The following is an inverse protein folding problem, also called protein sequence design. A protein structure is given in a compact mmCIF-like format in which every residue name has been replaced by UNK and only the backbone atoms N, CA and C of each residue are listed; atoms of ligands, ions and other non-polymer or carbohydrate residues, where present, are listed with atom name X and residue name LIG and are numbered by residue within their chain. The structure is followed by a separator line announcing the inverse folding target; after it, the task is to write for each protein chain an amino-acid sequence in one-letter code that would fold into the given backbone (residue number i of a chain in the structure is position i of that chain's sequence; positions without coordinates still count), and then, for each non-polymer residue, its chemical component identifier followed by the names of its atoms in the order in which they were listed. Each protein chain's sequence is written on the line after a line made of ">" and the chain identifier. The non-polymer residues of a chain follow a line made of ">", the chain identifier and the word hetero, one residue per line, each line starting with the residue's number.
data_IF_170253559986
#
_entry.id   IF_170253559986
#
_cell.length_a   1.000
_cell.length_b   1.000
_cell.length_c   1.000
_cell.angle_alpha   90.00
_cell.angle_beta   90.00
_cell.angle_gamma   90.00
#
_symmetry.space_group_name_H-M   'P 1'
#
loop_
_entity.id
_entity.type
_entity.pdbx_description
1 polymer ?
#
# COMPACT_ATOMS: atom_id res chain seq x y z
N UNK A 1 -7.79 6.27 -14.90
CA UNK A 1 -6.25 5.77 -14.92
C UNK A 1 -5.70 6.71 -13.77
N UNK A 2 -5.54 6.64 -12.42
CA UNK A 2 -4.98 6.94 -11.52
C UNK A 2 -4.42 5.98 -10.65
N UNK A 3 -4.98 5.03 -10.86
CA UNK A 3 -4.54 3.80 -9.90
C UNK A 3 -2.69 3.11 -10.09
N UNK A 4 -2.19 3.63 -11.82
CA UNK A 4 -0.68 3.27 -11.50
C UNK A 4 0.11 4.27 -11.08
N UNK A 5 0.18 5.79 -10.67
CA UNK A 5 1.09 6.52 -10.70
C UNK A 5 1.99 5.99 -8.93
N UNK A 6 1.91 5.34 -8.25
CA UNK A 6 2.69 4.78 -7.08
C UNK A 6 3.49 3.17 -7.05
N UNK A 7 3.56 2.39 -8.46
CA UNK A 7 3.87 1.46 -9.02
C UNK A 7 4.31 1.50 -9.71
N UNK A 8 5.09 2.35 -10.42
CA UNK A 8 5.88 2.78 -11.67
C UNK A 8 7.13 1.78 -11.51
N UNK A 9 7.47 1.25 -10.60
CA UNK A 9 8.79 0.53 -10.32
C UNK A 9 8.30 -0.75 -10.78
N UNK A 10 7.30 -1.20 -10.71
CA UNK A 10 6.71 -2.65 -11.05
C UNK A 10 5.64 -2.45 -12.86
N UNK A 11 5.47 -1.15 -12.83
CA UNK A 11 5.12 -0.84 -14.44
C UNK A 11 5.98 -0.43 -15.58
N UNK A 12 6.81 0.06 -15.12
CA UNK A 12 8.17 0.56 -15.68
C UNK A 12 9.06 -0.34 -16.37
N UNK A 13 8.93 -1.49 -15.78
CA UNK A 13 10.11 -2.66 -15.63
C UNK A 13 9.64 -3.44 -16.98
N UNK A 14 10.82 -3.41 -17.75
CA UNK A 14 11.10 -3.79 -19.27
C UNK A 14 10.99 -5.78 -18.34
N UNK A 15 9.71 -6.48 -18.48
CA UNK A 15 9.78 -7.97 -17.87
C UNK A 15 9.64 -9.05 -19.45
N UNK A 16 10.13 -9.99 -19.15
CA UNK A 16 9.78 -11.55 -20.56
C UNK A 16 8.52 -11.84 -20.56
N UNK A 17 7.80 -12.11 -21.25
CA UNK A 17 6.65 -12.38 -21.72
C UNK A 17 6.25 -13.58 -20.56
N UNK A 18 5.17 -13.80 -19.78
CA UNK A 18 4.36 -14.74 -19.08
C UNK A 18 4.86 -15.57 -19.14
N UNK A 19 5.01 -16.04 -20.37
CA UNK A 19 4.86 -17.96 -20.74
C UNK A 19 6.92 -18.51 -20.85
N UNK A 20 7.34 -17.61 -20.65
CA UNK A 20 8.79 -17.72 -20.85
C UNK A 20 8.80 -17.61 -19.26
N UNK A 21 8.54 -16.88 -18.36
CA UNK A 21 8.67 -16.78 -16.66
C UNK A 21 8.05 -17.50 -16.31
N UNK A 22 6.46 -18.47 -16.44
CA UNK A 22 6.45 -19.42 -16.13
C UNK A 22 7.47 -20.46 -16.46
N UNK A 23 7.78 -20.16 -17.55
CA UNK A 23 8.80 -22.07 -18.38
C UNK A 23 10.14 -21.88 -17.21
N UNK A 24 10.64 -20.46 -16.71
CA UNK A 24 11.56 -20.66 -15.99
C UNK A 24 11.48 -20.86 -14.91
N UNK A 25 10.13 -20.43 -14.11
CA UNK A 25 9.78 -21.00 -12.72
C UNK A 25 10.43 -22.64 -12.82
N UNK A 26 9.26 -23.70 -13.52
CA UNK A 26 9.64 -24.63 -13.59
C UNK A 26 10.86 -25.30 -13.74
N UNK A 27 11.76 -24.84 -15.09
CA UNK A 27 12.88 -25.48 -14.70
C UNK A 27 13.80 -25.01 -13.53
N UNK A 28 13.75 -23.93 -12.99
CA UNK A 28 14.69 -23.80 -11.61
C UNK A 28 14.29 -22.80 -11.10
N UNK A 29 12.81 -23.24 -9.84
CA UNK A 29 12.40 -22.50 -8.79
C UNK A 29 13.76 -21.79 -8.45
N UNK A 30 13.43 -20.17 -7.73
CA UNK A 30 13.82 -19.68 -7.15
C UNK A 30 13.65 -18.26 -7.07
N UNK A 31 13.72 -17.50 -5.43
CA UNK A 31 13.06 -16.49 -4.91
C UNK A 31 12.80 -15.59 -5.90
N UNK A 32 13.65 -15.33 -7.12
CA UNK A 32 13.84 -13.85 -8.33
C UNK A 32 13.29 -14.75 -8.97
N UNK A 33 12.70 -15.55 -9.58
CA UNK A 33 11.82 -16.09 -10.55
C UNK A 33 10.66 -16.04 -10.18
N UNK A 34 10.37 -16.40 -9.05
CA UNK A 34 8.79 -16.42 -8.77
C UNK A 34 8.71 -14.85 -8.60
N UNK A 35 9.42 -14.04 -7.99
CA UNK A 35 9.26 -12.40 -7.74
C UNK A 35 8.95 -11.84 -9.34
N UNK A 36 9.58 -12.32 -10.10
CA UNK A 36 9.53 -11.74 -11.81
C UNK A 36 8.26 -12.38 -12.17
N UNK A 37 7.59 -13.35 -11.71
CA UNK A 37 6.49 -14.15 -12.05
C UNK A 37 5.41 -13.05 -11.58
N UNK A 38 5.59 -12.99 -10.33
CA UNK A 38 4.75 -11.95 -9.92
C UNK A 38 4.39 -10.68 -10.20
N UNK A 39 5.60 -10.26 -10.61
CA UNK A 39 5.62 -8.91 -11.47
C UNK A 39 4.81 -8.87 -12.42
N UNK A 40 5.37 -9.85 -13.38
CA UNK A 40 4.54 -10.24 -15.15
C UNK A 40 2.90 -10.17 -14.89
N UNK A 41 2.66 -11.08 -13.75
CA UNK A 41 1.33 -11.30 -13.33
C UNK A 41 0.81 -9.90 -12.98
N UNK A 42 1.24 -9.00 -11.89
CA UNK A 42 0.56 -7.95 -11.71
C UNK A 42 0.74 -6.93 -12.89
N UNK A 43 1.55 -6.62 -13.61
CA UNK A 43 1.78 -6.07 -14.77
C UNK A 43 0.07 -6.32 -15.59
N UNK A 44 0.09 -7.63 -16.25
CA UNK A 44 -1.17 -8.66 -16.56
C UNK A 44 -2.50 -7.98 -15.99
N UNK A 45 -2.56 -7.66 -14.67
CA UNK A 45 -3.59 -7.06 -13.53
C UNK A 45 -3.95 -8.62 -12.86
N UNK A 46 -3.79 -10.15 -13.46
CA UNK A 46 -4.02 -11.40 -12.98
C UNK A 46 -3.06 -10.92 -11.53
N UNK A 47 -4.25 -10.27 -10.45
CA UNK A 47 -3.36 -9.65 -9.07
C UNK A 47 -3.18 -11.13 -7.95
N UNK A 48 -4.44 -12.38 -8.17
CA UNK A 48 -4.16 -13.42 -7.01
C UNK A 48 -3.34 -13.92 -7.94
N UNK A 49 -2.63 -14.85 -8.87
CA UNK A 49 -1.84 -15.32 -8.88
C UNK A 49 -0.56 -14.62 -8.88
N UNK A 50 -0.35 -13.03 -8.87
CA UNK A 50 0.68 -12.64 -8.69
C UNK A 50 1.02 -12.43 -7.24
N UNK A 51 -0.27 -13.15 -5.88
CA UNK A 51 0.07 -12.46 -4.61
C UNK A 51 0.90 -14.06 -4.41
N UNK A 52 0.05 -15.30 -5.36
CA UNK A 52 0.75 -17.01 -5.17
C UNK A 52 2.25 -16.83 -5.52
N UNK A 53 2.68 -15.80 -6.44
CA UNK A 53 3.91 -15.78 -6.79
C UNK A 53 5.21 -15.25 -6.32
N UNK A 54 4.86 -13.78 -5.80
CA UNK A 54 5.50 -13.37 -4.56
C UNK A 54 5.26 -14.17 -2.84
N UNK A 55 3.97 -15.10 -2.74
CA UNK A 55 4.16 -15.32 -1.63
C UNK A 55 4.88 -16.75 -2.07
N UNK A 56 5.23 -17.57 -2.62
CA UNK A 56 6.50 -18.68 -3.01
C UNK A 56 7.73 -17.96 -3.08
N UNK A 57 8.35 -16.52 -3.53
CA UNK A 57 9.36 -16.06 -3.42
C UNK A 57 9.87 -15.62 -2.10
N UNK A 58 8.65 -14.97 -1.14
CA UNK A 58 8.90 -14.65 0.30
C UNK A 58 9.17 -15.81 0.96
N UNK A 59 8.67 -17.06 0.71
CA UNK A 59 9.20 -18.28 1.36
C UNK A 59 10.61 -18.76 0.89
N UNK A 60 10.80 -18.35 0.05
CA UNK A 60 12.30 -18.77 -0.48
C UNK A 60 13.62 -17.66 0.27
N UNK A 61 12.97 -16.21 -0.10
CA UNK A 61 13.96 -15.17 0.89
C UNK A 61 13.22 -14.27 0.73
N UNK A 62 13.18 -13.81 2.36
CA UNK A 62 12.34 -12.42 2.48
C UNK A 62 13.24 -11.43 2.43
N UNK A 63 12.42 -10.54 1.46
CA UNK A 63 13.25 -8.79 1.47
C UNK A 63 11.88 -8.00 1.34
N UNK A 64 12.18 -6.55 1.63
CA UNK A 64 11.30 -5.28 1.88
C UNK A 64 10.94 -5.09 0.77
N UNK A 65 11.82 -5.01 -0.79
CA UNK A 65 10.59 -5.11 -2.05
C UNK A 65 9.34 -6.16 -2.11
N UNK A 66 10.16 -7.61 -2.07
CA UNK A 66 9.05 -8.45 -1.77
C UNK A 66 7.72 -8.42 -1.59
N UNK A 67 7.96 -8.23 0.14
CA UNK A 67 6.85 -7.42 0.95
C UNK A 67 6.07 -6.25 0.33
N UNK A 68 7.15 -5.71 -0.30
CA UNK A 68 6.47 -4.31 -0.78
C UNK A 68 5.45 -4.67 -1.67
N UNK A 69 5.99 -5.50 -2.78
CA UNK A 69 5.02 -5.85 -4.22
C UNK A 69 3.80 -7.01 -3.75
N UNK A 70 3.66 -7.48 -2.87
CA UNK A 70 3.05 -8.47 -2.39
C UNK A 70 1.85 -7.61 -1.58
N UNK A 71 2.38 -6.60 -0.84
CA UNK A 71 1.56 -5.72 0.11
C UNK A 71 0.27 -4.73 -0.99
N UNK A 72 1.07 -4.39 -1.79
CA UNK A 72 0.76 -3.77 -2.79
C UNK A 72 -0.55 -4.45 -3.79
N UNK A 73 -0.02 -5.68 -4.26
CA UNK A 73 -1.08 -6.40 -4.84
C UNK A 73 -2.34 -6.88 -4.10
N UNK A 74 -2.37 -6.99 -2.67
CA UNK A 74 -3.54 -6.96 -1.91
C UNK A 74 -4.11 -5.74 -1.21
N UNK A 75 -3.50 -4.90 -1.58
CA UNK A 75 -4.27 -3.61 -1.39
C UNK A 75 -5.13 -3.14 -2.60
N UNK A 76 -4.79 -3.79 -4.11
CA UNK A 76 -5.84 -3.66 -4.91
C UNK A 76 -6.98 -4.51 -4.78
N UNK A 77 -6.55 -5.94 -4.71
CA UNK A 77 -7.32 -7.03 -4.11
C UNK A 77 -8.82 -6.76 -2.68
N UNK A 78 -7.87 -5.65 -2.25
CA UNK A 78 -9.05 -4.84 -1.03
C UNK A 78 -8.45 -6.21 0.33
N UNK A 79 -7.47 -6.86 0.69
CA UNK A 79 -6.84 -7.47 1.26
C UNK A 79 -6.34 -6.24 2.84
N UNK A 80 -6.89 -6.03 3.04
CA UNK A 80 -6.23 -4.10 3.48
C UNK A 80 -5.53 -4.79 5.08
N UNK A 81 -6.23 -6.06 5.84
CA UNK A 81 -5.63 -6.68 6.54
C UNK A 81 -4.06 -7.12 6.35
N UNK A 82 -4.05 -8.35 5.11
CA UNK A 82 -2.87 -8.80 4.68
C UNK A 82 -1.55 -7.94 4.14
N UNK A 83 -2.31 -6.93 3.66
CA UNK A 83 -1.39 -5.61 2.86
C UNK A 83 -0.74 -4.66 4.31
N UNK A 84 -1.51 -4.36 5.55
CA UNK A 84 -0.98 -3.78 6.14
C UNK A 84 0.36 -5.10 7.32
N UNK A 85 0.50 -5.99 7.29
CA UNK A 85 1.69 -6.95 7.88
C UNK A 85 2.17 -6.89 6.86
N UNK A 86 2.17 -6.97 5.41
CA UNK A 86 3.20 -6.67 4.71
C UNK A 86 4.17 -5.40 4.40
N UNK A 87 3.38 -4.13 4.81
CA UNK A 87 4.20 -2.96 5.00
C UNK A 87 4.75 -2.75 6.64
N UNK A 88 4.24 -3.63 7.47
CA UNK A 88 5.03 -3.74 8.76
C UNK A 88 6.06 -4.59 8.60
N UNK A 89 6.31 -5.84 7.63
CA UNK A 89 7.18 -6.18 7.32
C UNK A 89 8.40 -5.41 6.61
N UNK A 90 8.30 -4.94 5.63
CA UNK A 90 8.86 -3.56 5.09
C UNK A 90 9.84 -2.99 5.90
N UNK A 91 8.93 -2.29 6.82
CA UNK A 91 9.52 -1.09 8.00
C UNK A 91 9.85 -2.21 8.33
N UNK A 92 10.48 -2.88 8.50
CA UNK A 92 11.05 -4.17 9.64
C UNK A 92 12.49 -4.15 8.86
N UNK A 93 12.72 -4.49 7.90
CA UNK A 93 14.28 -4.41 7.07
C UNK A 93 14.46 -2.67 6.71
N UNK A 94 13.20 -1.87 6.26
CA UNK A 94 13.50 -0.55 5.76
C UNK A 94 12.26 0.63 6.70
N UNK A 95 13.51 0.62 7.90
CA UNK A 95 12.55 2.05 9.01
C UNK A 95 12.21 3.26 8.08
N UNK A 96 12.77 3.44 7.14
CA UNK A 96 12.26 4.77 6.61
C UNK A 96 12.16 4.25 4.73
N UNK A 97 11.42 3.49 4.55
CA UNK A 97 10.71 3.25 3.85
C UNK A 97 9.66 4.35 3.10
N UNK A 98 9.71 5.01 2.64
CA UNK A 98 8.58 6.11 2.56
C UNK A 98 7.22 5.74 1.63
N UNK A 99 7.17 4.48 0.86
CA UNK A 99 5.93 3.84 0.28
C UNK A 99 5.38 2.90 1.56
N UNK A 100 6.01 2.45 1.96
CA UNK A 100 5.14 1.28 3.04
C UNK A 100 4.64 2.49 4.04
N UNK A 101 5.31 3.34 4.80
CA UNK A 101 4.37 4.33 5.74
C UNK A 101 3.49 5.19 4.51
N UNK A 102 3.87 5.89 3.54
CA UNK A 102 2.44 6.06 2.92
C UNK A 102 0.94 4.86 2.51
N UNK A 103 1.46 3.71 2.25
CA UNK A 103 0.73 3.22 1.73
C UNK A 103 -0.18 2.23 3.55
N UNK A 104 0.39 2.03 4.38
CA UNK A 104 0.48 2.02 5.66
C UNK A 104 -0.68 3.37 6.43
N UNK A 105 -0.62 4.49 6.22
CA UNK A 105 -1.39 5.23 6.57
C UNK A 105 -2.53 5.40 6.16
N UNK A 106 -2.62 5.40 4.42
CA UNK A 106 -3.48 5.50 4.07
C UNK A 106 -4.65 3.90 4.32
N UNK A 107 -4.26 2.58 4.78
CA UNK A 107 -4.87 1.44 4.97
C UNK A 107 -5.54 1.88 6.48
N UNK A 108 -4.63 1.92 7.24
CA UNK A 108 -5.17 2.92 8.62
C UNK A 108 -5.92 3.49 8.74
N UNK A 109 -6.23 4.78 7.90
CA UNK A 109 -7.15 5.62 7.69
C UNK A 109 -8.53 4.90 7.39
N UNK A 110 -8.23 3.76 6.21
CA UNK A 110 -9.63 3.07 5.49
C UNK A 110 -9.86 2.35 6.89
N UNK A 111 -8.85 2.22 7.36
CA UNK A 111 -9.95 1.27 9.12
C UNK A 111 -10.18 1.54 9.86
N UNK A 112 -10.40 3.18 9.61
CA UNK A 112 -10.52 4.26 11.01
C UNK A 112 -9.75 4.37 12.28
N UNK A 113 -8.29 3.66 11.97
CA UNK A 113 -7.31 3.39 13.18
C UNK A 113 -6.83 5.19 12.55
N UNK A 114 -7.27 6.20 12.91
CA UNK A 114 -7.10 7.49 12.51
C UNK A 114 -5.80 7.88 13.23
N UNK A 115 -5.41 8.13 14.26
CA UNK A 115 -3.95 8.37 15.01
C UNK A 115 -3.17 8.01 14.19
N UNK A 116 -3.10 6.37 14.24
CA UNK A 116 -1.55 5.50 13.41
C UNK A 116 -1.29 5.55 12.18
N UNK A 117 -2.64 6.52 11.37
CA UNK A 117 -2.79 7.10 9.94
C UNK A 117 -1.53 8.18 10.07
N UNK A 118 -2.19 8.96 10.89
CA UNK A 118 -1.65 10.25 11.13
C UNK A 118 -0.04 10.00 11.22
N UNK A 119 0.26 9.49 12.37
CA UNK A 119 1.79 9.14 12.36
C UNK A 119 2.44 8.57 11.16
N UNK A 120 1.80 7.96 10.24
CA UNK A 120 2.45 7.12 9.33
C UNK A 120 2.50 7.83 7.98
N UNK A 121 1.41 8.91 7.96
CA UNK A 121 1.66 9.64 6.87
C UNK A 121 2.86 10.87 7.09
N UNK A 122 2.48 11.53 8.40
CA UNK A 122 3.39 12.44 8.99
C UNK A 122 4.75 11.86 8.99
N UNK A 123 5.57 10.44 9.12
CA UNK A 123 6.67 10.14 8.80
C UNK A 123 7.15 9.92 6.91
N UNK A 124 5.76 9.36 6.57
CA UNK A 124 5.72 9.23 4.95
C UNK A 124 6.52 11.20 4.39
N UNK A 125 5.34 12.37 5.12
CA UNK A 125 5.83 13.27 4.68
C UNK A 125 7.23 14.04 4.95
N UNK A 126 7.60 13.61 5.99
CA UNK A 126 8.93 13.87 6.72
C UNK A 126 10.12 13.37 5.67
N UNK A 127 10.02 11.79 5.32
CA UNK A 127 11.16 11.43 4.80
C UNK A 127 11.22 11.68 3.18
N UNK A 128 10.20 11.94 2.11
CA UNK A 128 10.01 12.67 1.02
C UNK A 128 9.02 13.49 1.45
N UNK A 129 9.49 14.90 1.29
CA UNK A 129 8.48 15.97 1.31
C UNK A 129 7.97 16.60 -0.18
N UNK A 130 8.76 16.17 -1.23
CA UNK A 130 8.22 16.49 -2.65
C UNK A 130 7.25 15.26 -3.02
N UNK A 131 7.81 13.96 -2.83
CA UNK A 131 6.96 12.83 -3.26
C UNK A 131 5.03 13.26 -2.49
N UNK A 132 5.28 13.53 -1.05
CA UNK A 132 4.19 13.58 -0.59
C UNK A 132 3.17 14.74 -0.98
N UNK A 133 4.01 15.75 -1.05
CA UNK A 133 3.34 16.76 -1.98
C UNK A 133 2.42 16.22 -3.30
N UNK A 134 3.34 15.98 -4.20
CA UNK A 134 2.92 14.74 -5.34
C UNK A 134 1.62 14.25 -5.18
N UNK A 135 2.02 13.38 -4.11
CA UNK A 135 0.68 12.53 -3.61
C UNK A 135 -0.53 12.78 -2.88
N UNK A 136 -0.28 14.51 -2.70
CA UNK A 136 -1.44 15.41 -1.70
C UNK A 136 -1.43 14.75 -0.02
N UNK A 137 -0.57 14.08 0.19
CA UNK A 137 -0.59 13.72 1.72
C UNK A 137 -1.05 14.47 2.33
N UNK A 138 -0.77 16.07 2.74
CA UNK A 138 -1.03 17.11 3.45
C UNK A 138 -2.59 17.00 3.38
N UNK A 139 -3.08 16.77 2.23
CA UNK A 139 -4.51 16.39 1.81
C UNK A 139 -5.71 15.98 2.65
N UNK A 140 -4.69 14.52 2.59
CA UNK A 140 -4.99 13.38 3.56
C UNK A 140 -5.27 13.61 4.53
N UNK A 141 -4.32 14.18 4.99
CA UNK A 141 -4.05 13.86 6.55
C UNK A 141 -4.96 15.37 7.54
N UNK A 142 -5.54 16.42 6.25
CA UNK A 142 -6.07 17.10 6.80
C UNK A 142 -7.66 16.66 7.04
N UNK A 143 -7.95 15.77 5.87
CA UNK A 143 -9.09 14.43 5.99
C UNK A 143 -9.27 14.08 7.16
N UNK A 144 -8.35 13.04 7.74
CA UNK A 144 -8.02 12.10 8.52
C UNK A 144 -8.63 12.98 10.18
N UNK A 145 -7.71 14.14 10.27
CA UNK A 145 -8.00 14.76 11.25
C UNK A 145 -9.41 14.66 11.98
N UNK A 146 -10.16 15.30 10.65
CA UNK A 146 -11.67 15.54 10.72
C UNK A 146 -12.36 14.72 10.94
N UNK A 147 -12.28 13.57 10.20
CA UNK A 147 -12.88 12.03 10.38
C UNK A 147 -12.50 11.59 11.41
N UNK A 148 -11.33 11.96 12.52
CA UNK A 148 -10.81 11.68 13.94
C UNK A 148 -11.70 11.88 14.77
N UNK A 149 -11.66 13.50 14.55
CA UNK A 149 -12.46 14.78 15.39
C UNK A 149 -13.82 14.68 15.33
N UNK A 150 -14.31 13.81 14.61
CA UNK A 150 -15.97 13.57 14.43
C UNK A 150 -16.67 14.67 13.97
N UNK A 151 -16.37 15.35 12.93
CA UNK A 151 -16.50 16.52 12.18
C UNK A 151 -16.54 16.12 10.61
N UNK A 152 -17.85 15.25 11.02
CA UNK A 152 -18.58 14.77 10.08
C UNK A 152 -19.57 16.37 10.25
N UNK A 153 -20.05 16.78 8.74
CA UNK A 153 -21.21 17.42 8.75
C UNK A 153 -21.91 17.92 9.60
N UNK A 154 -22.30 16.64 10.12
CA UNK A 154 -23.56 15.86 10.96
C UNK A 154 -23.45 16.79 12.29
N UNK A 155 -22.14 17.55 12.84
CA UNK A 155 -22.29 18.69 13.71
C UNK A 155 -23.43 19.63 13.75
N UNK A 156 -23.77 19.73 12.23
CA UNK A 156 -25.24 20.59 12.28
C UNK A 156 -25.99 20.88 13.07
N UNK A 157 -26.71 19.34 13.29
CA UNK A 157 -27.53 19.07 14.11
C UNK A 157 -27.37 18.99 16.37
N UNK A 158 -26.18 19.01 16.07
CA UNK A 158 -25.60 19.09 17.26
C UNK A 158 -25.26 20.79 18.07
N UNK A 159 -24.88 21.05 17.05
CA UNK A 159 -24.77 22.49 17.05
C UNK A 159 -26.31 23.21 17.18
N UNK A 160 -27.31 22.65 16.37
CA UNK A 160 -29.00 23.39 16.28
C UNK A 160 -29.41 22.83 17.60
N UNK A 161 -29.16 21.63 18.30
CA UNK A 161 -29.33 21.22 19.77
C UNK A 161 -28.50 22.71 20.66
N UNK A 162 -27.62 22.46 20.48
CA UNK A 162 -26.76 23.62 21.81
C UNK A 162 -27.50 25.07 21.79
N UNK A 163 -28.15 25.39 20.25
CA UNK A 163 -28.46 27.09 20.11
C UNK A 163 -29.99 26.94 20.45
N UNK A 164 -31.14 26.01 20.36
CA UNK A 164 -32.50 25.90 20.85
C UNK A 164 -32.92 25.32 22.33
N UNK A 165 -31.50 25.26 22.79
CA UNK A 165 -31.64 25.06 24.61
C UNK A 165 -32.98 24.80 25.00
N UNK A 166 -32.89 23.22 25.00
CA UNK A 166 -34.13 22.29 25.38
C UNK A 166 -33.30 21.61 26.51
#
# INVERSE_FOLDING_TARGET
>A
MLKMKLYHDIFDRELPPLEEVEHLVQEAPSAEHWHMLGMVQFQKLIFHQAEVSFTEALALEATAERHFHRGVTRVIMGKFGDALDDFEAVLRFEPEHFGAHYNRGRLLARLRRYDEALEALETAQRLNRAQANRLQVGRAMRTIRRLRDGDTRESFFDRLRGLLGT
#
